data_IF_444487678939
#
_entry.id   IF_444487678939
#
_cell.length_a   1.000
_cell.length_b   1.000
_cell.length_c   1.000
_cell.angle_alpha   90.00
_cell.angle_beta   90.00
_cell.angle_gamma   90.00
#
_symmetry.space_group_name_H-M   'P 1'
#
loop_
_entity.id
_entity.type
_entity.pdbx_description
1 polymer ?
#
# COMPACT_ATOMS: atom_id res chain seq x y z
N UNK A 1 3.51 5.41 32.25
CA UNK A 1 4.03 5.08 31.07
C UNK A 1 3.93 3.93 30.49
N UNK A 2 2.68 3.91 29.86
CA UNK A 2 2.75 2.66 28.89
C UNK A 2 4.13 2.24 27.84
N UNK A 3 4.37 0.83 28.11
CA UNK A 3 5.28 0.36 26.83
C UNK A 3 5.02 0.65 25.52
N UNK A 4 5.44 1.31 24.88
CA UNK A 4 5.64 1.92 23.53
C UNK A 4 6.15 0.34 22.72
N UNK A 5 5.35 -0.19 22.82
CA UNK A 5 5.84 -1.43 21.83
C UNK A 5 5.80 -1.11 20.55
N UNK A 6 7.22 -1.27 19.70
CA UNK A 6 7.18 -1.14 18.26
C UNK A 6 6.35 -1.60 17.19
N UNK A 7 4.98 -0.32 17.32
CA UNK A 7 3.95 -0.54 16.07
C UNK A 7 4.29 -0.16 14.99
N UNK A 8 5.00 -0.78 14.17
CA UNK A 8 4.75 -0.82 12.68
C UNK A 8 3.54 -0.37 12.25
N UNK A 9 3.61 0.64 11.23
CA UNK A 9 2.36 1.04 10.23
C UNK A 9 2.46 0.23 9.20
N UNK A 10 0.90 0.05 8.89
CA UNK A 10 0.98 -1.28 7.98
C UNK A 10 -1.32 -0.38 7.36
N UNK A 11 -0.69 -0.77 5.97
CA UNK A 11 -2.15 -0.53 4.95
C UNK A 11 -2.37 -1.26 4.07
N UNK A 12 -3.93 -1.70 3.43
CA UNK A 12 -4.03 -2.17 2.81
C UNK A 12 -5.18 -1.34 1.89
N UNK A 13 -5.04 -1.97 0.50
CA UNK A 13 -6.58 -1.04 -0.18
C UNK A 13 -6.92 -2.69 -1.59
N UNK A 14 -8.37 -2.58 -1.67
CA UNK A 14 -8.80 -3.40 -2.44
C UNK A 14 -9.93 -2.85 -3.29
N UNK A 15 -9.76 -2.85 -4.30
CA UNK A 15 -10.72 -2.16 -4.99
C UNK A 15 -11.48 -3.46 -5.36
N UNK A 16 -13.23 -3.48 -4.91
CA UNK A 16 -13.88 -4.60 -4.90
C UNK A 16 -14.90 -4.64 -6.30
N UNK A 17 -14.47 -5.68 -6.95
CA UNK A 17 -15.37 -5.55 -8.11
C UNK A 17 -16.85 -5.06 -7.80
N UNK A 18 -16.98 -4.21 -8.80
CA UNK A 18 -18.62 -3.81 -8.91
C UNK A 18 -18.71 -2.97 -10.61
N UNK A 19 -19.59 -3.00 -10.47
CA UNK A 19 -20.18 -2.24 -11.94
C UNK A 19 -19.63 -1.04 -12.07
N UNK A 20 -19.06 -0.17 -11.62
CA UNK A 20 -18.38 1.07 -11.81
C UNK A 20 -17.09 1.11 -10.54
N UNK A 21 -15.99 1.29 -11.48
CA UNK A 21 -14.98 1.83 -10.82
C UNK A 21 -14.93 2.82 -9.80
N UNK A 22 -14.14 2.85 -8.94
CA UNK A 22 -14.25 3.71 -7.33
C UNK A 22 -13.96 4.77 -8.02
N UNK A 23 -14.38 6.06 -7.77
CA UNK A 23 -13.43 7.24 -7.89
C UNK A 23 -12.48 7.48 -7.13
N UNK A 24 -12.18 6.88 -5.86
CA UNK A 24 -11.00 6.69 -5.77
C UNK A 24 -9.46 6.05 -6.46
N UNK A 25 -9.74 5.32 -7.25
CA UNK A 25 -9.15 4.84 -7.92
C UNK A 25 -8.47 6.18 -9.38
N UNK A 26 -6.72 5.67 -8.97
CA UNK A 26 -6.05 7.06 -10.12
C UNK A 26 -6.66 6.31 -11.17
N UNK A 27 -6.25 7.40 -12.75
CA UNK A 27 -6.84 7.73 -13.52
C UNK A 27 -7.87 6.45 -13.72
N UNK A 28 -9.13 6.36 -13.00
CA UNK A 28 -10.55 5.48 -13.39
C UNK A 28 -10.12 4.24 -13.66
N UNK A 29 -8.75 3.07 -13.37
CA UNK A 29 -8.55 2.51 -13.70
C UNK A 29 -8.79 1.03 -12.10
N UNK A 30 -9.54 0.26 -12.19
CA UNK A 30 -9.65 -0.55 -11.22
C UNK A 30 -8.13 -1.51 -10.68
N UNK A 31 -7.55 -1.21 -11.60
CA UNK A 31 -6.02 -2.17 -11.46
C UNK A 31 -5.11 -0.89 -10.59
N UNK A 32 -5.58 0.03 -10.45
CA UNK A 32 -4.38 1.23 -10.14
C UNK A 32 -4.94 1.32 -8.86
N UNK A 33 -5.85 0.88 -7.71
CA UNK A 33 -5.75 0.57 -6.07
C UNK A 33 -4.71 0.90 -5.57
N UNK A 34 -3.85 -0.16 -5.62
CA UNK A 34 -2.22 -0.01 -5.26
C UNK A 34 -1.80 0.97 -5.33
N UNK A 35 -1.66 2.03 -6.62
CA UNK A 35 -1.22 3.53 -6.31
C UNK A 35 -1.48 4.01 -5.26
N UNK A 36 -2.47 4.19 -4.36
CA UNK A 36 -2.86 4.81 -3.22
C UNK A 36 -1.89 4.39 -1.72
N UNK A 37 -1.53 3.22 -1.83
CA UNK A 37 -0.69 2.53 -0.85
C UNK A 37 0.58 3.34 0.05
N UNK A 38 1.43 4.14 -1.50
CA UNK A 38 2.75 5.03 -1.32
C UNK A 38 1.92 6.29 -0.25
N UNK A 39 0.50 6.73 -0.74
CA UNK A 39 0.56 8.31 0.07
C UNK A 39 -0.26 7.56 1.51
N UNK A 40 -0.79 6.66 1.49
CA UNK A 40 -1.36 5.83 2.80
C UNK A 40 -0.37 6.06 3.93
N UNK A 41 0.87 4.94 3.15
CA UNK A 41 2.29 5.38 4.24
C UNK A 41 3.06 6.33 4.42
N UNK A 42 3.09 6.73 3.80
CA UNK A 42 3.80 8.15 3.94
C UNK A 42 2.60 9.29 5.31
N UNK A 43 1.33 8.68 5.52
CA UNK A 43 0.72 9.35 6.33
C UNK A 43 0.82 8.64 7.95
N UNK A 44 1.50 7.51 7.45
CA UNK A 44 2.01 6.69 9.01
C UNK A 44 2.81 6.32 9.34
N UNK A 45 3.88 7.16 8.47
CA UNK A 45 5.55 6.96 8.52
C UNK A 45 5.82 7.51 9.83
N UNK A 46 5.23 8.04 10.48
CA UNK A 46 5.91 8.27 11.81
C UNK A 46 5.36 6.66 13.07
N UNK A 47 5.60 5.70 12.63
CA UNK A 47 5.15 4.53 13.00
C UNK A 47 6.45 3.99 12.43
N UNK A 48 7.06 4.02 11.92
CA UNK A 48 8.15 3.55 11.44
C UNK A 48 9.29 3.88 10.32
N UNK A 49 10.03 4.39 10.16
CA UNK A 49 11.10 4.92 9.73
C UNK A 49 12.64 4.62 9.19
N UNK A 50 12.66 3.29 9.60
CA UNK A 50 14.09 2.17 9.45
C UNK A 50 13.58 0.99 7.78
N UNK A 51 12.30 1.16 7.53
CA UNK A 51 12.01 0.53 6.31
C UNK A 51 10.72 0.37 5.93
N UNK A 52 10.75 0.41 4.62
CA UNK A 52 8.91 0.51 3.91
C UNK A 52 8.75 -0.88 3.23
N UNK A 53 8.13 -1.20 2.27
CA UNK A 53 7.16 -1.96 1.71
C UNK A 53 6.40 -2.30 1.18
N UNK A 54 5.71 -2.09 -0.10
CA UNK A 54 4.56 -2.58 -0.44
C UNK A 54 4.06 -4.12 -1.43
N UNK A 55 3.48 -4.68 -1.33
CA UNK A 55 3.15 -5.68 -2.07
C UNK A 55 2.16 -5.22 -2.99
N UNK A 56 2.17 -5.91 -4.00
CA UNK A 56 0.62 -5.94 -4.75
C UNK A 56 0.45 -7.54 -5.30
N UNK A 57 -0.84 -7.69 -5.79
CA UNK A 57 -1.48 -8.75 -6.62
C UNK A 57 -2.26 -8.89 -7.97
N UNK A 58 -2.11 -9.16 -8.74
CA UNK A 58 -2.49 -8.68 -10.18
C UNK A 58 -2.88 -10.59 -10.54
N UNK A 59 -3.97 -10.79 -10.60
CA UNK A 59 -4.22 -12.12 -11.68
C UNK A 59 -3.94 -12.05 -13.11
N UNK A 60 -3.05 -10.60 -14.09
CA UNK A 60 -3.55 -10.54 -15.78
C UNK A 60 -1.35 -10.60 -15.23
N UNK A 61 -0.84 -11.28 -14.55
CA UNK A 61 0.71 -10.92 -14.60
C UNK A 61 1.14 -11.99 -14.73
N UNK A 62 2.56 -12.60 -15.08
CA UNK A 62 3.38 -13.94 -15.11
C UNK A 62 3.59 -14.16 -13.83
N UNK A 63 4.04 -13.16 -12.78
CA UNK A 63 4.50 -13.10 -11.44
C UNK A 63 3.41 -12.15 -10.88
N UNK A 64 1.93 -13.10 -10.47
CA UNK A 64 0.80 -12.72 -9.53
C UNK A 64 1.22 -11.59 -8.63
N UNK A 65 1.86 -11.81 -7.52
CA UNK A 65 2.37 -10.91 -6.59
C UNK A 65 4.02 -10.13 -6.83
N UNK A 66 3.84 -9.30 -6.80
CA UNK A 66 5.60 -8.46 -6.54
C UNK A 66 5.32 -7.24 -5.61
N UNK A 67 6.40 -7.52 -5.09
CA UNK A 67 7.10 -6.75 -3.96
C UNK A 67 8.07 -5.72 -4.13
N UNK A 68 7.84 -4.67 -3.60
CA UNK A 68 9.22 -3.54 -3.38
C UNK A 68 9.15 -3.34 -2.21
N UNK A 69 10.38 -3.70 -1.80
CA UNK A 69 10.82 -3.13 -0.30
C UNK A 69 12.34 -2.65 -0.46
N UNK A 70 12.97 -1.18 0.23
CA UNK A 70 13.85 -1.29 1.47
C UNK A 70 14.31 -0.16 2.04
N UNK A 71 15.44 0.15 2.80
CA UNK A 71 15.67 0.63 3.67
C UNK A 71 15.34 2.07 3.66
N UNK A 72 15.17 2.48 4.89
CA UNK A 72 14.69 4.31 4.49
C UNK A 72 13.28 4.33 4.76
N UNK A 73 12.43 5.42 4.65
CA UNK A 73 11.40 6.42 4.34
C UNK A 73 10.86 5.75 2.99
N UNK A 74 9.34 6.29 3.22
CA UNK A 74 8.35 6.12 1.67
C UNK A 74 8.91 6.99 0.80
N UNK A 75 9.59 6.99 -0.31
CA UNK A 75 10.30 7.62 -1.21
C UNK A 75 9.42 7.11 -2.82
#
# INVERSE_FOLDING_TARGET
MSEIHHECGIAAVYHLPSDQTSPLCPDSSPNSASRLLPRMLLDIQNRGQLAAGMTSFDPDRDQLIDTHKDIGTVS
#
